data_IF_084627444284
#
_entry.id   IF_084627444284
#
_cell.length_a   1.000
_cell.length_b   1.000
_cell.length_c   1.000
_cell.angle_alpha   90.00
_cell.angle_beta   90.00
_cell.angle_gamma   90.00
#
_symmetry.space_group_name_H-M   'P 1'
#
loop_
_entity.id
_entity.type
_entity.pdbx_description
1 polymer ?
#
# COMPACT_ATOMS: atom_id res chain seq x y z
N UNK A 1 -15.04 -15.47 -17.39
CA UNK A 1 -13.42 -14.16 -16.53
C UNK A 1 -13.28 -14.06 -15.50
N UNK A 2 -13.32 -15.15 -14.42
CA UNK A 2 -13.29 -14.91 -13.27
C UNK A 2 -12.46 -15.41 -12.43
N UNK A 3 -11.23 -14.37 -12.02
CA UNK A 3 -10.16 -13.80 -11.61
C UNK A 3 -9.61 -13.23 -10.55
N UNK A 4 -10.40 -12.17 -10.29
CA UNK A 4 -10.31 -10.68 -9.77
C UNK A 4 -10.56 -10.72 -8.21
N UNK A 5 -11.33 -11.75 -7.48
CA UNK A 5 -11.42 -11.71 -5.84
C UNK A 5 -10.88 -13.13 -5.17
N UNK A 6 -10.39 -14.14 -5.61
CA UNK A 6 -9.51 -14.90 -5.28
C UNK A 6 -8.52 -14.74 -4.20
N UNK A 7 -7.80 -13.66 -4.27
CA UNK A 7 -6.86 -13.21 -3.37
C UNK A 7 -6.71 -12.74 -1.76
N UNK A 8 -8.19 -11.94 -1.74
CA UNK A 8 -8.85 -11.53 -1.07
C UNK A 8 -9.45 -12.37 0.40
N UNK A 9 -9.99 -13.35 -0.49
CA UNK A 9 -10.84 -14.12 0.27
C UNK A 9 -10.06 -15.65 0.16
N UNK A 10 -9.25 -15.46 -0.27
CA UNK A 10 -7.99 -16.53 -0.32
C UNK A 10 -7.03 -16.62 0.84
N UNK A 11 -7.21 -15.57 2.08
CA UNK A 11 -6.03 -15.49 2.85
C UNK A 11 -5.51 -16.17 3.86
N UNK A 12 -5.99 -17.31 4.12
CA UNK A 12 -5.42 -18.32 5.11
C UNK A 12 -3.62 -18.27 5.70
N UNK A 13 -3.00 -17.77 6.69
CA UNK A 13 -2.96 -18.17 7.83
C UNK A 13 -2.01 -17.73 8.95
N UNK A 14 -2.09 -17.84 9.76
CA UNK A 14 -1.38 -17.05 11.03
C UNK A 14 0.10 -16.96 10.91
N UNK A 15 0.78 -16.10 11.24
CA UNK A 15 1.97 -16.00 11.53
C UNK A 15 2.12 -15.21 13.34
N UNK A 16 2.25 -16.62 13.82
CA UNK A 16 2.78 -15.99 15.23
C UNK A 16 4.42 -15.89 15.12
N UNK A 17 4.99 -15.10 15.92
CA UNK A 17 6.35 -14.56 15.48
C UNK A 17 7.18 -14.62 14.46
N UNK A 18 7.27 -13.75 13.25
CA UNK A 18 8.58 -13.62 12.44
C UNK A 18 9.62 -13.53 12.51
N UNK A 19 10.28 -14.60 12.93
CA UNK A 19 11.96 -14.43 13.12
C UNK A 19 12.54 -13.69 12.24
N UNK A 20 13.43 -13.41 13.04
CA UNK A 20 14.47 -11.92 12.67
C UNK A 20 15.53 -12.75 11.75
N UNK A 21 15.46 -13.85 11.11
CA UNK A 21 16.42 -14.02 10.06
C UNK A 21 16.01 -14.25 8.64
N UNK A 22 14.44 -14.26 8.14
CA UNK A 22 14.21 -14.29 6.59
C UNK A 22 14.05 -13.13 5.95
N UNK A 23 15.09 -12.03 6.36
CA UNK A 23 15.66 -10.68 5.23
C UNK A 23 16.66 -10.73 4.23
N UNK A 24 17.46 -11.92 3.63
CA UNK A 24 17.97 -11.78 2.98
C UNK A 24 17.43 -11.69 1.73
N UNK A 25 17.60 -10.81 0.88
CA UNK A 25 17.19 -10.60 -0.76
C UNK A 25 17.49 -9.02 -1.28
N UNK A 26 18.82 -8.56 -1.86
CA UNK A 26 18.79 -7.50 -2.40
C UNK A 26 20.27 -7.65 -2.82
N UNK A 27 20.25 -8.13 -4.29
CA UNK A 27 21.24 -7.89 -5.22
C UNK A 27 20.87 -6.76 -5.68
N UNK A 28 22.53 -6.27 -5.81
CA UNK A 28 23.18 -5.14 -6.63
C UNK A 28 22.76 -3.56 -5.41
N UNK A 29 22.81 -3.85 -4.19
CA UNK A 29 22.40 -2.74 -3.15
C UNK A 29 23.51 -3.09 -2.14
N UNK A 30 24.18 -1.37 -1.71
CA UNK A 30 24.81 -1.71 -0.56
C UNK A 30 24.43 -2.09 0.88
N UNK A 31 24.91 -2.67 1.56
CA UNK A 31 24.54 -3.19 2.81
C UNK A 31 23.86 -1.58 3.64
N UNK A 32 23.93 -1.06 3.46
CA UNK A 32 23.55 0.24 3.91
C UNK A 32 22.24 0.47 3.47
N UNK A 33 22.08 0.77 2.15
CA UNK A 33 20.59 0.29 1.60
C UNK A 33 19.71 -0.45 1.91
N UNK A 34 20.10 -1.96 1.91
CA UNK A 34 19.57 -2.74 2.43
C UNK A 34 18.71 -3.28 3.88
N UNK A 35 19.75 -2.61 4.92
CA UNK A 35 19.73 -1.80 6.02
C UNK A 35 18.34 -0.95 6.60
N UNK A 36 18.49 0.03 5.90
CA UNK A 36 17.95 1.13 5.32
C UNK A 36 16.52 0.80 5.21
N UNK A 37 16.26 -0.17 3.90
CA UNK A 37 15.09 -0.64 3.13
C UNK A 37 14.27 -1.75 4.02
N UNK A 38 14.92 -2.41 4.74
CA UNK A 38 14.46 -3.55 6.07
C UNK A 38 14.18 -3.02 7.11
N UNK A 39 14.96 -1.76 7.18
CA UNK A 39 14.14 -0.94 8.48
C UNK A 39 12.87 -0.48 8.18
N UNK A 40 12.88 0.07 7.48
CA UNK A 40 11.46 1.03 6.67
C UNK A 40 10.17 -0.06 6.17
N UNK A 41 10.63 -1.30 6.02
CA UNK A 41 9.87 -2.57 5.92
C UNK A 41 9.20 -2.83 7.35
N UNK A 42 10.14 -2.91 8.14
CA UNK A 42 9.71 -3.25 9.79
C UNK A 42 8.41 -2.45 9.96
N UNK A 43 8.55 -1.01 9.93
CA UNK A 43 7.90 -0.22 10.44
C UNK A 43 6.95 -0.29 9.78
N UNK A 44 6.35 -0.42 8.50
CA UNK A 44 5.71 0.03 7.56
C UNK A 44 4.77 -1.22 8.17
N UNK A 45 5.46 -2.56 8.52
CA UNK A 45 4.72 -3.92 8.70
C UNK A 45 3.83 -3.72 10.25
N UNK A 46 4.16 -2.72 11.02
CA UNK A 46 3.40 -2.25 12.17
C UNK A 46 2.48 -1.06 12.18
N UNK A 47 2.57 -0.79 10.97
CA UNK A 47 1.87 0.51 10.87
C UNK A 47 0.18 0.25 10.86
N UNK A 48 0.06 0.90 11.81
CA UNK A 48 -1.75 0.83 12.33
C UNK A 48 -2.13 2.64 11.50
N UNK A 49 -1.17 3.58 11.51
CA UNK A 49 -1.89 4.47 10.71
C UNK A 49 -1.96 4.48 9.45
N UNK A 50 -2.45 6.02 8.62
CA UNK A 50 -2.29 6.28 7.50
C UNK A 50 -0.62 5.70 6.60
N UNK A 51 -1.11 5.01 5.59
CA UNK A 51 0.53 4.30 4.93
C UNK A 51 0.89 5.84 4.19
N UNK A 52 -0.21 6.78 3.15
CA UNK A 52 0.15 7.44 2.57
C UNK A 52 0.91 8.62 3.64
N UNK A 53 0.46 8.72 4.79
CA UNK A 53 1.19 9.43 5.56
C UNK A 53 2.29 9.29 5.85
N UNK A 54 2.46 8.42 6.75
CA UNK A 54 4.06 7.53 7.27
C UNK A 54 4.79 7.64 5.82
N UNK A 55 4.14 7.51 4.52
CA UNK A 55 5.45 7.70 3.12
C UNK A 55 5.58 9.07 2.95
N UNK A 56 4.56 10.21 3.04
CA UNK A 56 4.67 11.19 2.72
C UNK A 56 5.63 12.04 3.82
N UNK A 57 5.66 11.63 5.79
CA UNK A 57 6.84 12.08 6.25
C UNK A 57 8.08 11.12 6.03
N UNK A 58 8.40 10.06 5.86
CA UNK A 58 9.64 9.22 5.25
C UNK A 58 10.18 9.72 3.73
N UNK A 59 9.52 10.05 3.16
CA UNK A 59 9.60 11.11 2.14
C UNK A 59 10.54 12.34 1.77
N UNK A 60 9.59 13.08 3.00
CA UNK A 60 9.65 14.18 2.98
C UNK A 60 8.79 15.49 1.78
N UNK A 61 8.03 14.69 0.98
CA UNK A 61 7.33 14.86 0.42
C UNK A 61 5.99 14.33 0.11
N UNK A 62 5.09 15.25 -1.06
CA UNK A 62 3.81 14.35 -0.96
C UNK A 62 4.04 13.01 -2.01
N UNK A 63 2.90 11.85 -1.77
CA UNK A 63 2.44 11.03 -2.22
C UNK A 63 1.79 10.48 -3.19
N UNK A 64 1.20 10.26 -4.11
CA UNK A 64 0.64 10.49 -5.58
C UNK A 64 0.26 9.45 -5.30
N UNK A 65 -1.37 9.22 -5.32
CA UNK A 65 -2.11 7.75 -5.63
C UNK A 65 -2.73 7.55 -7.05
N UNK A 66 -2.78 6.95 -8.16
CA UNK A 66 -2.81 7.05 -9.57
C UNK A 66 -3.91 6.00 -8.77
N UNK A 67 -5.09 5.86 -9.35
CA UNK A 67 -6.44 4.38 -9.40
C UNK A 67 -6.19 3.94 -11.37
N UNK A 68 -5.66 2.69 -11.30
CA UNK A 68 -5.16 2.47 -12.70
C UNK A 68 -6.53 1.18 -13.33
N UNK A 69 -7.07 0.26 -12.32
CA UNK A 69 -8.43 -0.45 -12.35
C UNK A 69 -9.29 -0.10 -11.24
N UNK A 70 -10.43 -0.30 -12.09
CA UNK A 70 -11.80 -0.09 -11.05
C UNK A 70 -12.81 -1.25 -11.72
N UNK A 71 -13.37 -1.70 -10.79
CA UNK A 71 -14.61 -2.90 -11.58
C UNK A 71 -15.96 -2.81 -10.31
N UNK A 72 -16.66 -2.31 -11.10
CA UNK A 72 -17.83 -2.44 -9.76
C UNK A 72 -18.48 -3.80 -10.03
N UNK A 73 -19.33 -4.56 -9.29
CA UNK A 73 -20.44 -5.27 -9.18
C UNK A 73 -21.27 -5.32 -7.87
N UNK A 74 -22.91 -5.29 -8.65
CA UNK A 74 -23.54 -5.15 -7.66
C UNK A 74 -23.27 -3.90 -6.87
N UNK A 75 -23.17 -4.21 -4.95
CA UNK A 75 -22.83 -3.60 -4.15
C UNK A 75 -21.35 -3.63 -3.91
N UNK A 76 -20.84 -4.23 -5.09
CA UNK A 76 -18.93 -3.99 -4.59
C UNK A 76 -18.27 -3.14 -5.13
N UNK A 77 -17.20 -2.77 -5.01
CA UNK A 77 -16.26 -2.13 -5.85
C UNK A 77 -14.74 -2.51 -5.64
N UNK A 78 -14.15 -3.03 -6.42
CA UNK A 78 -12.86 -3.54 -6.16
C UNK A 78 -12.18 -2.09 -6.96
N UNK A 79 -11.13 -1.56 -6.30
CA UNK A 79 -10.21 -0.63 -6.97
C UNK A 79 -8.38 -1.39 -6.58
N UNK A 80 -7.99 -1.07 -7.74
CA UNK A 80 -6.34 -1.06 -7.83
C UNK A 80 -5.46 0.61 -8.01
N UNK A 81 -4.55 0.45 -7.17
CA UNK A 81 -4.22 2.00 -7.01
C UNK A 81 -2.52 1.62 -6.94
N UNK A 82 -1.84 2.84 -7.08
CA UNK A 82 -0.59 2.54 -6.73
C UNK A 82 -0.22 4.02 -6.55
N UNK A 83 0.74 3.68 -5.35
CA UNK A 83 1.06 4.68 -4.67
C UNK A 83 2.77 5.32 -4.86
N UNK A 84 2.49 6.17 -5.73
CA UNK A 84 4.16 6.90 -6.34
C UNK A 84 4.60 8.38 -5.54
N UNK A 85 5.88 8.19 -5.84
CA UNK A 85 6.49 9.40 -5.82
C UNK A 85 6.63 10.53 -7.09
N UNK A 86 5.99 11.63 -7.41
CA UNK A 86 5.45 12.38 -8.46
C UNK A 86 6.78 12.37 -9.31
N UNK A 87 8.02 12.70 -8.53
CA UNK A 87 9.44 13.16 -8.97
C UNK A 87 10.44 12.17 -8.34
N UNK A 88 10.68 11.11 -8.56
CA UNK A 88 11.12 10.62 -11.09
C UNK A 88 9.85 10.19 -11.19
N UNK A 89 8.19 9.83 -10.85
CA UNK A 89 7.74 8.67 -11.06
C UNK A 89 7.92 7.26 -10.76
N UNK A 90 8.16 7.47 -9.51
CA UNK A 90 8.37 6.08 -8.69
C UNK A 90 7.39 5.33 -7.98
N UNK A 91 7.26 4.16 -8.33
CA UNK A 91 6.32 3.62 -7.44
C UNK A 91 6.74 3.26 -6.40
N UNK A 92 5.91 2.66 -5.16
CA UNK A 92 6.25 2.34 -4.26
C UNK A 92 5.78 1.46 -3.79
N UNK A 93 4.14 1.60 -3.91
CA UNK A 93 3.38 0.44 -3.16
C UNK A 93 2.23 0.21 -4.48
N UNK A 94 1.60 -0.78 -4.01
CA UNK A 94 0.39 -1.42 -5.13
C UNK A 94 -0.20 -1.71 -3.97
N UNK A 95 -1.98 -0.94 -4.13
CA UNK A 95 -2.72 -1.30 -3.17
C UNK A 95 -4.43 -2.06 -3.96
N UNK A 96 -5.07 -2.64 -3.63
CA UNK A 96 -6.04 -3.71 -3.59
C UNK A 96 -7.05 -3.50 -2.56
N UNK A 97 -8.35 -2.53 -3.12
CA UNK A 97 -9.45 -2.32 -2.07
C UNK A 97 -10.61 -2.61 -2.76
N UNK A 98 -11.25 -3.89 -1.59
CA UNK A 98 -12.78 -3.99 -1.60
C UNK A 98 -13.45 -3.25 -1.19
N UNK A 99 -14.72 -2.36 -1.01
CA UNK A 99 -15.49 -1.75 -0.73
C UNK A 99 -16.80 -2.23 -0.58
N UNK A 100 -17.50 -1.84 0.32
CA UNK A 100 -19.05 -2.53 0.40
C UNK A 100 -19.74 -1.18 -0.39
N UNK A 101 -20.37 -1.21 -0.96
CA UNK A 101 -20.68 0.40 -1.65
C UNK A 101 -22.54 0.38 -0.67
N UNK A 102 -23.09 -0.95 -0.03
CA UNK A 102 -24.18 -0.61 0.75
C UNK A 102 -24.26 -0.25 1.25
N UNK A 103 -22.96 0.31 2.25
CA UNK A 103 -22.66 1.29 3.52
C UNK A 103 -22.11 2.32 3.12
N UNK A 104 -22.36 2.49 2.08
CA UNK A 104 -22.00 4.32 1.68
C UNK A 104 -23.09 5.09 0.96
N UNK A 105 -23.16 6.44 1.78
CA UNK A 105 -24.35 7.26 0.93
C UNK A 105 -24.15 7.92 -0.59
N UNK A 106 -24.88 8.53 -1.32
CA UNK A 106 -24.51 8.39 -2.33
C UNK A 106 -23.52 9.72 -3.26
N UNK A 107 -23.19 10.69 -1.89
CA UNK A 107 -21.79 11.03 -2.49
C UNK A 107 -20.91 10.41 -1.48
N UNK A 108 -20.74 9.99 -1.12
CA UNK A 108 -19.75 8.93 -1.51
C UNK A 108 -19.19 8.25 -1.87
N UNK A 109 -20.44 7.40 -2.64
CA UNK A 109 -20.33 6.27 -3.81
C UNK A 109 -19.93 7.35 -4.74
N UNK A 110 -20.60 8.63 -5.21
CA UNK A 110 -19.68 9.36 -6.32
C UNK A 110 -18.88 9.55 -6.60
N UNK A 111 -18.08 10.23 -5.73
CA UNK A 111 -16.96 10.61 -5.16
C UNK A 111 -16.05 9.36 -4.97
N UNK A 112 -15.90 8.24 -4.37
CA UNK A 112 -15.45 6.94 -5.02
C UNK A 112 -15.42 6.39 -6.49
N UNK A 113 -16.68 6.47 -7.24
CA UNK A 113 -16.80 5.40 -8.40
C UNK A 113 -16.81 6.96 -9.60
N UNK A 114 -16.99 8.04 -9.41
CA UNK A 114 -16.77 8.81 -10.74
C UNK A 114 -15.75 10.10 -10.21
N UNK A 115 -15.59 10.12 -8.97
CA UNK A 115 -14.16 11.31 -9.39
C UNK A 115 -12.88 10.84 -8.81
N UNK A 116 -13.22 9.41 -8.74
CA UNK A 116 -11.89 9.07 -8.81
C UNK A 116 -11.08 9.02 -6.96
N UNK A 117 -11.62 9.80 -6.29
CA UNK A 117 -11.02 10.48 -5.02
C UNK A 117 -10.23 8.83 -3.79
N UNK A 118 -9.34 9.63 -3.25
CA UNK A 118 -8.41 8.64 -2.28
C UNK A 118 -9.71 8.47 -1.60
N UNK A 119 -9.62 7.58 -0.91
CA UNK A 119 -10.31 6.87 0.79
C UNK A 119 -9.96 7.71 1.93
N UNK A 120 -8.72 8.50 1.93
CA UNK A 120 -8.65 9.48 2.32
C UNK A 120 -9.24 10.89 2.22
N UNK A 121 -9.65 11.28 1.33
CA UNK A 121 -10.12 12.85 1.01
C UNK A 121 -11.91 12.09 0.74
N UNK A 122 -12.47 11.07 0.69
CA UNK A 122 -13.60 10.90 1.15
C UNK A 122 -13.79 10.66 2.63
N UNK A 123 -13.28 10.26 3.31
CA UNK A 123 -13.81 9.61 4.65
C UNK A 123 -13.14 10.98 5.84
N UNK A 124 -11.66 11.56 5.36
CA UNK A 124 -10.59 12.15 6.45
C UNK A 124 -9.89 11.00 6.99
N UNK A 125 -8.75 10.93 7.17
CA UNK A 125 -7.60 9.91 7.40
C UNK A 125 -7.54 9.60 9.28
N UNK A 126 -8.04 10.63 9.66
CA UNK A 126 -8.53 10.79 11.49
C UNK A 126 -9.74 10.06 11.57
N UNK A 127 -10.45 9.79 10.94
CA UNK A 127 -11.93 8.86 10.65
C UNK A 127 -11.58 7.66 10.54
N UNK A 128 -10.79 7.19 10.50
CA UNK A 128 -10.10 5.23 9.67
C UNK A 128 -9.35 5.26 10.59
N UNK A 129 -9.79 3.74 10.56
CA UNK A 129 -9.41 2.69 11.71
C UNK A 129 -9.44 1.43 10.99
N UNK A 130 -7.59 1.15 11.32
CA UNK A 130 -7.15 -0.01 10.48
C UNK A 130 -7.31 -1.35 11.48
N UNK A 131 -8.28 -2.50 11.08
CA UNK A 131 -8.27 -3.51 11.96
C UNK A 131 -8.05 -5.01 11.51
N UNK A 132 -7.68 -5.87 12.22
CA UNK A 132 -7.32 -7.01 11.57
C UNK A 132 -6.12 -7.37 11.19
N UNK A 133 -5.17 -6.45 10.69
CA UNK A 133 -3.99 -6.57 10.16
C UNK A 133 -3.71 -8.02 10.28
N UNK A 134 -3.19 -8.22 9.23
CA UNK A 134 -2.35 -9.66 8.55
C UNK A 134 -1.03 -9.21 8.15
N UNK A 135 0.13 -9.76 7.73
CA UNK A 135 1.00 -9.72 6.83
C UNK A 135 1.61 -10.86 6.28
N UNK A 136 2.03 -11.22 5.41
CA UNK A 136 2.57 -12.53 4.68
C UNK A 136 3.51 -12.10 3.48
N UNK A 137 4.37 -13.21 3.02
CA UNK A 137 5.68 -13.08 2.19
C UNK A 137 4.84 -13.59 0.85
N UNK A 138 5.51 -12.95 -0.28
CA UNK A 138 4.95 -13.94 -1.57
C UNK A 138 6.10 -13.61 -2.81
N UNK A 139 6.44 -14.88 -3.02
CA UNK A 139 7.31 -14.80 -4.38
C UNK A 139 6.29 -15.08 -5.77
N UNK A 140 6.10 -14.06 -6.92
CA UNK A 140 4.93 -14.11 -7.69
C UNK A 140 5.98 -12.84 -8.47
N UNK A 141 6.13 -13.09 -9.79
CA UNK A 141 5.94 -12.14 -11.43
C UNK A 141 4.74 -10.90 -10.80
N UNK A 142 4.01 -10.82 -10.48
CA UNK A 142 2.23 -10.44 -10.59
C UNK A 142 2.92 -8.81 -10.52
N UNK A 143 3.44 -8.34 -9.60
CA UNK A 143 3.63 -7.31 -9.14
C UNK A 143 5.25 -6.68 -9.46
N UNK A 144 5.95 -7.00 -10.41
CA UNK A 144 7.42 -6.80 -10.56
C UNK A 144 6.93 -5.64 -11.87
N UNK A 145 5.94 -5.69 -12.58
CA UNK A 145 5.88 -4.83 -13.43
C UNK A 145 5.00 -3.65 -13.12
N UNK A 146 4.62 -3.75 -12.07
CA UNK A 146 3.63 -2.50 -11.27
C UNK A 146 4.64 -1.94 -10.53
N UNK A 147 5.33 -2.63 -9.67
CA UNK A 147 6.60 -1.88 -8.60
C UNK A 147 7.75 -1.23 -9.21
N UNK A 148 8.20 -1.76 -10.49
CA UNK A 148 8.95 -2.00 -11.13
C UNK A 148 10.86 -2.96 -10.07
N UNK A 149 10.60 -3.67 -9.54
CA UNK A 149 10.88 -4.20 -9.03
C UNK A 149 11.15 -5.83 -8.70
N UNK A 150 12.02 -6.71 -8.50
CA UNK A 150 12.08 -8.17 -8.60
C UNK A 150 11.86 -8.53 -6.99
N UNK A 151 11.53 -9.86 -6.54
CA UNK A 151 11.90 -10.30 -5.51
C UNK A 151 10.60 -10.01 -4.66
N UNK A 152 11.27 -10.86 -3.16
CA UNK A 152 9.86 -11.23 -2.01
C UNK A 152 8.69 -10.22 -2.02
N UNK A 153 7.68 -9.67 -1.97
CA UNK A 153 6.95 -9.16 -1.74
C UNK A 153 6.16 -9.35 -0.59
N UNK A 154 5.70 -7.93 0.71
CA UNK A 154 5.31 -8.35 1.37
C UNK A 154 3.79 -7.45 1.64
N UNK A 155 2.58 -8.30 1.45
CA UNK A 155 1.56 -8.48 1.49
C UNK A 155 0.89 -8.19 2.92
N UNK A 156 0.36 -6.89 3.28
CA UNK A 156 -0.87 -6.79 4.15
C UNK A 156 -2.24 -6.22 4.01
N UNK A 157 -2.75 -7.36 4.56
CA UNK A 157 -4.18 -6.68 4.54
C UNK A 157 -4.78 -6.59 6.18
N UNK A 158 -5.71 -5.67 5.50
CA UNK A 158 -6.58 -5.74 6.93
C UNK A 158 -8.20 -4.89 6.19
N UNK A 159 -8.71 -4.72 7.19
CA UNK A 159 -10.03 -4.19 7.47
C UNK A 159 -10.27 -2.83 7.79
N UNK A 160 -10.82 -1.90 7.08
CA UNK A 160 -10.69 -0.68 6.93
C UNK A 160 -12.28 0.24 7.51
N UNK A 161 -12.12 0.30 8.61
CA UNK A 161 -13.31 1.51 9.19
C UNK A 161 -13.53 2.38 9.47
N UNK A 162 -15.00 3.26 9.14
CA UNK A 162 -14.95 4.36 9.17
C UNK A 162 -16.31 4.41 9.79
N UNK A 163 -16.16 5.17 11.55
CA UNK A 163 -17.29 4.95 12.63
C UNK A 163 -17.08 3.64 13.27
N UNK A 164 -18.02 2.62 13.14
CA UNK A 164 -18.38 1.40 13.05
C UNK A 164 -18.97 0.59 12.40
N UNK A 165 -18.46 0.99 11.02
CA UNK A 165 -18.84 -0.09 10.31
C UNK A 165 -17.51 0.11 9.08
N UNK A 166 -17.51 -1.37 8.90
CA UNK A 166 -16.68 -1.89 7.76
C UNK A 166 -16.68 -1.20 6.74
N UNK A 167 -16.21 -0.48 5.64
CA UNK A 167 -16.23 0.45 4.92
C UNK A 167 -15.30 -0.67 3.84
N UNK A 168 -14.13 -1.06 3.68
CA UNK A 168 -13.33 -2.31 3.11
C UNK A 168 -12.90 -2.80 3.56
N UNK A 169 -12.04 -3.94 2.71
CA UNK A 169 -11.28 -4.98 2.54
C UNK A 169 -9.85 -3.96 1.91
N UNK A 170 -8.56 -4.23 2.58
CA UNK A 170 -7.82 -3.65 1.73
C UNK A 170 -6.47 -4.96 1.92
N UNK A 171 -5.86 -4.70 0.75
CA UNK A 171 -4.57 -5.35 0.23
C UNK A 171 -3.47 -4.55 -0.10
N UNK A 172 -2.49 -4.39 0.58
CA UNK A 172 -1.20 -3.69 0.09
C UNK A 172 -0.04 -4.43 -0.01
N UNK A 173 1.05 -4.03 -1.21
CA UNK A 173 1.82 -5.14 -2.05
C UNK A 173 2.77 -4.04 -1.56
N UNK A 174 4.02 -4.53 -0.88
CA UNK A 174 5.36 -3.57 -1.02
C UNK A 174 6.27 -4.11 -1.25
N UNK A 175 7.91 -4.29 -1.51
CA UNK A 175 8.87 -4.76 -1.58
C UNK A 175 10.14 -3.86 -1.06
N UNK A 176 10.72 -4.59 -0.66
CA UNK A 176 11.50 -3.66 0.75
C UNK A 176 12.42 -2.54 -0.56
N UNK A 177 12.77 -3.22 -1.58
CA UNK A 177 13.65 -1.59 -2.46
C UNK A 177 12.89 -0.93 -2.95
N UNK A 178 11.30 -1.35 -3.08
CA UNK A 178 10.18 -0.57 -3.92
C UNK A 178 10.34 0.93 -2.55
N UNK A 179 10.15 0.57 -1.25
CA UNK A 179 10.17 1.24 -0.05
C UNK A 179 11.48 2.35 0.02
N UNK A 180 12.82 1.44 -0.33
CA UNK A 180 13.61 2.28 -0.18
C UNK A 180 13.81 3.30 -0.98
N UNK A 181 13.17 3.74 -2.03
CA UNK A 181 13.32 4.63 -2.41
C UNK A 181 12.53 5.78 -1.94
N UNK A 182 12.05 5.83 -1.19
CA UNK A 182 11.37 6.56 -0.65
C UNK A 182 12.45 7.24 0.46
N UNK A 183 13.66 7.21 0.65
CA UNK A 183 14.77 7.43 1.56
C UNK A 183 15.74 7.90 0.11
N UNK A 184 15.87 7.20 -0.96
CA UNK A 184 16.99 7.60 -2.09
C UNK A 184 16.38 9.03 -2.74
N UNK A 185 15.38 9.34 -2.38
CA UNK A 185 14.38 10.70 -3.35
C UNK A 185 14.05 11.57 -2.33
N UNK A 186 14.10 11.26 -0.81
CA UNK A 186 13.60 12.06 0.15
C UNK A 186 14.56 13.50 -0.18
N UNK A 187 13.65 14.20 -0.47
CA UNK A 187 14.57 16.01 -0.87
C UNK A 187 15.84 15.81 -0.67
N UNK A 188 16.69 15.67 -1.73
CA UNK A 188 18.22 16.37 -2.45
C UNK A 188 17.73 17.88 -1.96
N UNK A 189 17.11 18.10 -0.63
CA UNK A 189 16.99 19.97 -0.62
C UNK A 189 17.48 20.28 0.43
N UNK A 190 19.03 20.13 0.70
CA UNK A 190 20.23 20.95 0.68
C UNK A 190 21.05 20.94 0.65
N UNK A 191 22.25 21.34 -0.35
CA UNK A 191 23.41 21.84 -0.71
C UNK A 191 23.74 21.88 -1.95
N UNK A 192 23.02 22.22 -2.72
CA UNK A 192 23.50 23.07 -4.21
C UNK A 192 23.54 24.47 -4.24
N UNK A 193 24.15 25.16 -3.39
CA UNK A 193 24.76 26.47 -3.45
C UNK A 193 25.72 26.98 -2.15
N UNK A 194 26.86 26.49 -2.55
CA UNK A 194 27.99 27.00 -2.22
C UNK A 194 28.99 27.55 -2.74
#
# INVERSE_FOLDING_TARGET
MELTSKALSAFHSTIDDTNADELAYFEASTDIQRARGQQLLKDYLKLSTSTTAFLEEKAQQKISVQVHKQLQAEDTLTRHSVLYLKNPNSPLLYAECLFDLSLLCDTQKHALIEQNLTIGDIFGCEHLRKVGSRCDRAQTHKYERILDVVGPYYLRSFDLYFKQHKIAQLLEVVNAHSLYRVHQYAKKGTDVYA
#
